data_IF_383075973002
#
_entry.id   IF_383075973002
#
_cell.length_a   1.000
_cell.length_b   1.000
_cell.length_c   1.000
_cell.angle_alpha   90.00
_cell.angle_beta   90.00
_cell.angle_gamma   90.00
#
_symmetry.space_group_name_H-M   'P 1'
#
loop_
_entity.id
_entity.type
_entity.pdbx_description
1 polymer ?
#
# COMPACT_ATOMS: atom_id res chain seq x y z
N UNK A 1 11.41 17.66 -24.06
CA UNK A 1 9.89 17.01 -23.01
C UNK A 1 9.70 15.89 -22.05
N UNK A 2 9.78 14.61 -23.48
CA UNK A 2 9.58 13.25 -22.98
C UNK A 2 10.50 12.68 -22.09
N UNK A 3 11.59 13.05 -22.67
CA UNK A 3 12.58 12.87 -21.61
C UNK A 3 12.64 13.04 -20.46
N UNK A 4 12.24 14.25 -20.19
CA UNK A 4 12.48 15.25 -18.95
C UNK A 4 11.54 14.94 -17.84
N UNK A 5 10.51 14.44 -18.79
CA UNK A 5 9.29 14.07 -17.73
C UNK A 5 9.77 12.57 -17.35
N UNK A 6 10.24 11.52 -17.80
CA UNK A 6 10.64 10.23 -17.99
C UNK A 6 11.73 10.51 -16.60
N UNK A 7 12.93 10.91 -16.73
CA UNK A 7 13.34 11.65 -15.50
C UNK A 7 12.85 11.90 -14.20
N UNK A 8 12.15 12.89 -14.49
CA UNK A 8 10.97 13.15 -12.84
C UNK A 8 10.41 12.46 -12.37
N UNK A 9 9.42 11.19 -13.19
CA UNK A 9 9.01 10.07 -12.71
C UNK A 9 9.69 9.02 -12.00
N UNK A 10 10.56 8.91 -12.57
CA UNK A 10 11.85 7.86 -11.94
C UNK A 10 12.41 8.56 -10.59
N UNK A 11 12.58 9.70 -10.74
CA UNK A 11 13.37 10.32 -9.25
C UNK A 11 11.98 10.46 -8.20
N UNK A 12 10.98 10.48 -8.80
CA UNK A 12 9.63 10.44 -7.91
C UNK A 12 9.27 8.88 -7.36
N UNK A 13 9.85 8.34 -8.14
CA UNK A 13 9.37 6.50 -7.82
C UNK A 13 10.26 5.97 -6.65
N UNK A 14 11.57 6.34 -7.12
CA UNK A 14 13.05 6.01 -6.67
C UNK A 14 12.72 7.16 -5.12
N UNK A 15 12.54 8.18 -4.66
CA UNK A 15 12.25 9.04 -3.86
C UNK A 15 11.25 8.44 -2.39
N UNK A 16 9.75 7.75 -3.49
CA UNK A 16 9.14 7.00 -2.44
C UNK A 16 9.60 5.44 -2.40
N UNK A 17 10.34 4.62 -2.83
CA UNK A 17 10.52 3.84 -2.64
C UNK A 17 11.71 4.04 -1.70
N UNK A 18 13.06 4.72 -1.47
CA UNK A 18 13.84 5.22 -0.48
C UNK A 18 12.98 5.32 1.13
N UNK A 19 11.70 6.42 1.03
CA UNK A 19 10.50 6.42 2.03
C UNK A 19 10.14 5.50 2.67
N UNK A 20 9.89 4.48 2.12
CA UNK A 20 9.24 3.33 2.08
C UNK A 20 10.42 2.35 2.62
N UNK A 21 11.36 2.40 1.98
CA UNK A 21 12.40 1.76 3.00
C UNK A 21 13.01 1.86 4.25
N UNK A 22 12.61 3.27 4.65
CA UNK A 22 12.96 4.22 5.74
C UNK A 22 11.83 3.78 6.54
N UNK A 23 10.41 3.61 6.59
CA UNK A 23 9.17 3.06 7.28
C UNK A 23 8.86 2.01 7.82
N UNK A 24 9.98 1.01 6.29
CA UNK A 24 9.94 -0.21 7.10
C UNK A 24 11.55 -0.42 8.03
N UNK A 25 12.38 0.63 8.32
CA UNK A 25 12.75 0.35 9.83
C UNK A 25 12.37 0.97 10.36
N UNK A 26 11.72 2.25 10.28
CA UNK A 26 11.11 2.60 11.44
C UNK A 26 10.06 1.92 12.29
N UNK A 27 9.20 1.32 11.52
CA UNK A 27 8.44 0.19 12.08
C UNK A 27 9.46 -0.87 13.18
N UNK A 28 10.38 -1.59 12.34
CA UNK A 28 11.45 -2.34 13.57
C UNK A 28 11.86 -1.34 14.62
N UNK A 29 12.11 -0.69 14.47
CA UNK A 29 12.10 0.32 15.80
C UNK A 29 11.23 1.08 16.39
N UNK A 30 10.28 0.37 16.25
CA UNK A 30 8.86 1.14 16.96
C UNK A 30 8.98 2.81 17.09
N UNK A 31 9.37 3.08 15.66
CA UNK A 31 9.47 4.84 15.56
C UNK A 31 8.20 4.99 14.60
N UNK A 32 7.00 5.69 15.47
CA UNK A 32 5.91 5.72 14.40
C UNK A 32 5.61 7.06 13.94
N UNK A 33 5.96 7.88 14.99
CA UNK A 33 6.34 9.42 14.48
C UNK A 33 6.82 9.66 13.24
N UNK A 34 7.70 9.14 12.96
CA UNK A 34 8.54 9.44 11.43
C UNK A 34 7.65 9.02 10.34
N UNK A 35 6.85 8.24 10.27
CA UNK A 35 6.07 7.53 9.42
C UNK A 35 5.07 8.57 9.04
N UNK A 36 4.20 8.69 10.05
CA UNK A 36 3.14 10.02 9.99
C UNK A 36 3.67 11.11 9.31
N UNK A 37 4.71 11.67 9.38
CA UNK A 37 5.15 13.01 8.93
C UNK A 37 5.96 12.82 7.60
N UNK A 38 6.43 11.19 7.05
CA UNK A 38 6.60 11.01 5.82
C UNK A 38 5.59 10.68 5.32
N UNK A 39 4.47 10.49 5.20
CA UNK A 39 3.05 10.17 4.71
C UNK A 39 2.63 11.56 3.91
N UNK A 40 2.63 12.73 4.05
CA UNK A 40 2.83 13.79 3.89
C UNK A 40 3.06 14.17 2.49
N UNK A 41 4.73 14.06 3.03
CA UNK A 41 5.46 13.78 1.39
C UNK A 41 5.61 12.49 0.40
N UNK A 42 5.02 11.74 0.65
CA UNK A 42 4.78 10.81 -0.21
C UNK A 42 3.23 10.69 -0.76
N UNK A 43 2.37 11.40 -0.36
CA UNK A 43 1.29 11.86 -0.90
C UNK A 43 1.25 12.58 -2.41
N UNK A 44 2.40 13.52 -1.61
CA UNK A 44 2.70 14.95 -2.70
C UNK A 44 3.43 14.24 -3.55
N UNK A 45 4.56 13.38 -3.51
CA UNK A 45 5.35 12.70 -4.69
C UNK A 45 4.12 11.81 -5.83
N UNK A 46 3.21 10.71 -4.86
CA UNK A 46 2.25 10.72 -5.75
C UNK A 46 1.87 11.26 -6.87
N UNK A 47 0.80 11.63 -6.39
CA UNK A 47 0.51 13.48 -6.89
C UNK A 47 1.48 13.61 -7.96
N UNK A 48 2.38 14.30 -8.07
CA UNK A 48 3.11 14.26 -8.47
C UNK A 48 3.82 13.64 -10.10
N UNK A 49 3.55 12.24 -9.31
CA UNK A 49 4.26 10.85 -10.54
C UNK A 49 2.95 11.12 -11.44
N UNK A 50 1.90 11.05 -10.61
CA UNK A 50 0.43 10.67 -11.60
C UNK A 50 0.90 12.07 -12.46
N UNK A 51 1.13 12.74 -12.26
CA UNK A 51 0.58 14.19 -13.17
C UNK A 51 2.04 14.46 -14.01
N UNK A 52 2.91 14.36 -13.90
CA UNK A 52 3.75 13.17 -15.06
C UNK A 52 3.95 12.33 -15.51
N UNK A 53 2.65 11.48 -15.31
CA UNK A 53 2.72 10.01 -16.08
C UNK A 53 1.31 10.81 -16.87
N UNK A 54 0.52 11.24 -17.03
CA UNK A 54 -0.18 11.74 -17.97
C UNK A 54 -0.03 12.98 -18.90
N UNK A 55 0.91 13.81 -18.42
CA UNK A 55 1.72 14.39 -19.54
C UNK A 55 2.87 13.34 -20.26
N UNK A 56 3.42 12.53 -20.24
CA UNK A 56 4.00 11.46 -20.82
C UNK A 56 3.06 10.50 -21.81
N UNK A 57 1.61 10.35 -21.27
CA UNK A 57 0.85 9.64 -21.94
C UNK A 57 0.20 10.62 -22.88
N UNK A 58 0.44 11.83 -22.92
CA UNK A 58 -0.36 12.74 -24.08
C UNK A 58 0.94 12.86 -24.65
N UNK A 59 1.94 13.08 -24.50
CA UNK A 59 3.42 13.26 -25.41
C UNK A 59 3.49 11.96 -26.67
N UNK A 60 3.36 11.24 -25.60
CA UNK A 60 3.50 9.25 -26.69
C UNK A 60 2.69 9.57 -27.66
N UNK A 61 1.42 9.70 -27.44
CA UNK A 61 0.29 9.74 -27.80
C UNK A 61 0.30 10.92 -29.29
N UNK A 62 1.01 11.77 -29.13
CA UNK A 62 1.12 13.12 -29.94
C UNK A 62 2.43 12.71 -30.56
N UNK A 63 3.28 12.07 -30.45
CA UNK A 63 4.46 11.59 -31.10
C UNK A 63 4.46 10.36 -32.24
N UNK A 64 2.70 9.75 -31.96
CA UNK A 64 2.81 8.66 -32.48
C UNK A 64 1.52 8.80 -33.31
N UNK A 65 0.60 10.12 -33.60
CA UNK A 65 0.01 10.55 -34.60
C UNK A 65 0.68 11.18 -35.56
N UNK A 66 1.69 11.66 -35.01
CA UNK A 66 2.75 12.70 -36.29
C UNK A 66 3.35 11.64 -37.42
N UNK A 67 3.43 10.67 -36.85
CA UNK A 67 4.17 9.89 -37.74
C UNK A 67 3.47 8.18 -37.48
N UNK A 68 2.49 8.14 -38.09
CA UNK A 68 1.88 6.92 -38.05
C UNK A 68 2.34 5.67 -38.57
N UNK A 69 3.31 5.55 -39.27
CA UNK A 69 3.81 4.74 -40.39
C UNK A 69 5.22 4.28 -39.37
N UNK A 70 5.85 4.99 -38.67
CA UNK A 70 6.77 4.53 -37.80
C UNK A 70 6.83 3.67 -36.79
N UNK A 71 7.40 3.10 -36.06
CA UNK A 71 7.48 2.17 -34.96
C UNK A 71 7.98 2.72 -33.77
N UNK A 72 7.18 2.58 -32.49
CA UNK A 72 7.32 3.77 -31.38
C UNK A 72 8.52 4.06 -30.73
N UNK A 73 9.79 3.07 -30.82
CA UNK A 73 11.12 3.04 -30.65
C UNK A 73 11.72 3.84 -31.75
N UNK A 74 11.26 3.75 -32.77
CA UNK A 74 11.89 5.11 -34.03
C UNK A 74 10.99 6.33 -33.81
N UNK A 75 10.05 6.66 -33.09
CA UNK A 75 9.18 7.57 -33.11
C UNK A 75 9.65 8.46 -32.00
N UNK A 76 9.93 7.59 -30.88
CA UNK A 76 10.48 8.44 -29.24
C UNK A 76 12.13 8.08 -28.90
N UNK A 77 12.72 7.51 -29.92
CA UNK A 77 13.99 7.22 -29.77
C UNK A 77 14.57 6.02 -28.64
N UNK A 78 15.60 5.51 -28.94
CA UNK A 78 16.09 4.44 -28.09
C UNK A 78 16.35 5.23 -26.43
N UNK A 79 17.02 6.36 -26.26
CA UNK A 79 16.98 6.39 -24.68
C UNK A 79 15.92 6.76 -24.13
N UNK A 80 14.54 7.19 -24.76
CA UNK A 80 12.98 7.05 -23.96
C UNK A 80 12.47 5.98 -23.82
N UNK A 81 12.92 4.64 -24.85
CA UNK A 81 12.52 3.28 -24.24
C UNK A 81 13.56 3.12 -23.20
N UNK A 82 14.56 3.03 -22.87
CA UNK A 82 15.56 2.81 -22.02
C UNK A 82 14.97 3.29 -20.49
N UNK A 83 14.95 4.42 -20.69
CA UNK A 83 14.00 4.62 -19.62
C UNK A 83 12.44 4.89 -19.45
N UNK A 84 12.12 4.30 -20.21
CA UNK A 84 10.58 3.13 -19.44
C UNK A 84 10.36 2.35 -19.26
N UNK A 85 11.68 1.62 -19.69
CA UNK A 85 12.66 0.17 -19.21
C UNK A 85 12.83 0.40 -17.21
N UNK A 86 13.51 1.68 -16.97
CA UNK A 86 14.12 1.83 -15.85
C UNK A 86 12.57 2.08 -15.18
N UNK A 87 11.74 3.12 -15.31
CA UNK A 87 10.59 3.21 -14.74
C UNK A 87 9.43 2.19 -14.50
N UNK A 88 9.45 1.16 -15.69
CA UNK A 88 9.24 -0.39 -14.94
C UNK A 88 9.86 -0.74 -13.87
N UNK A 89 10.89 -0.74 -14.20
CA UNK A 89 11.51 -1.73 -13.17
C UNK A 89 11.20 -0.96 -11.53
N UNK A 90 11.63 0.38 -11.47
CA UNK A 90 11.10 1.05 -10.10
C UNK A 90 9.93 0.79 -9.56
N UNK A 91 8.47 0.81 -10.65
CA UNK A 91 7.55 1.12 -10.53
C UNK A 91 7.67 -0.76 -9.63
N UNK A 92 8.41 -1.52 -10.02
CA UNK A 92 8.04 -2.84 -9.91
C UNK A 92 8.72 -3.35 -8.48
N UNK A 93 10.06 -2.11 -8.31
CA UNK A 93 10.72 -2.27 -6.53
C UNK A 93 9.56 -1.62 -6.01
N UNK A 94 8.84 -0.77 -6.35
CA UNK A 94 8.10 -0.03 -5.37
C UNK A 94 6.91 -0.81 -5.22
N UNK A 95 6.37 -1.61 -5.85
CA UNK A 95 5.23 -2.57 -5.56
C UNK A 95 5.83 -3.70 -4.47
N UNK A 96 6.90 -4.41 -4.78
CA UNK A 96 7.12 -4.53 -3.58
C UNK A 96 7.91 -4.30 -2.92
N UNK A 97 8.40 -3.38 -2.15
CA UNK A 97 8.57 -2.66 -0.83
C UNK A 97 7.65 -2.37 -0.18
N UNK A 98 6.43 -1.71 -0.81
CA UNK A 98 5.26 -1.43 -0.45
C UNK A 98 4.16 -2.53 0.04
N UNK A 99 4.44 -4.02 -1.01
CA UNK A 99 3.76 -5.32 -0.38
C UNK A 99 4.32 -5.55 1.20
N UNK A 100 5.56 -5.71 1.27
CA UNK A 100 6.56 -5.94 2.56
C UNK A 100 6.24 -4.79 3.17
N UNK A 101 6.43 -3.50 3.17
CA UNK A 101 6.05 -2.61 4.26
C UNK A 101 4.72 -2.74 4.41
N UNK A 102 3.43 -3.00 3.77
CA UNK A 102 2.32 -3.46 4.54
C UNK A 102 2.06 -4.74 5.33
N UNK A 103 2.16 -5.92 4.86
CA UNK A 103 2.61 -6.85 5.72
C UNK A 103 3.30 -6.48 6.90
N UNK A 104 4.31 -5.61 7.38
CA UNK A 104 4.71 -5.47 8.75
C UNK A 104 3.67 -4.51 9.48
N UNK A 105 3.55 -3.46 8.53
CA UNK A 105 2.27 -2.58 9.22
C UNK A 105 0.94 -3.88 9.48
N UNK A 106 0.42 -4.41 9.23
CA UNK A 106 -1.18 -5.26 9.17
C UNK A 106 -0.43 -6.31 10.68
N UNK A 107 0.92 -6.95 10.54
CA UNK A 107 1.33 -7.73 11.71
C UNK A 107 1.25 -6.95 13.06
N UNK A 108 1.55 -5.47 13.08
CA UNK A 108 1.83 -4.50 14.11
C UNK A 108 0.84 -4.14 14.83
N UNK A 109 -0.25 -3.95 13.92
CA UNK A 109 -2.05 -4.04 14.00
C UNK A 109 -2.65 -5.29 14.76
N UNK A 110 -2.31 -6.33 14.08
CA UNK A 110 -2.89 -7.36 14.85
C UNK A 110 -2.27 -7.98 16.22
N UNK A 111 -1.08 -7.89 16.44
CA UNK A 111 0.36 -7.72 17.83
C UNK A 111 -1.28 -6.70 19.16
N UNK A 112 -1.13 -5.38 18.43
CA UNK A 112 -1.69 -4.36 19.24
C UNK A 112 -3.02 -4.74 19.40
N UNK A 113 -3.78 -4.92 18.42
CA UNK A 113 -5.57 -6.24 18.60
C UNK A 113 -5.38 -7.07 19.85
N UNK A 114 -4.84 -8.27 19.33
CA UNK A 114 -4.42 -9.17 21.11
C UNK A 114 -3.79 -8.17 21.85
N UNK A 115 -2.98 -7.56 22.15
CA UNK A 115 -3.25 -7.22 23.36
C UNK A 115 -4.17 -6.40 24.03
N UNK A 116 -4.80 -5.43 23.40
CA UNK A 116 -6.38 -4.80 23.91
C UNK A 116 -6.81 -6.09 24.37
N UNK A 117 -7.08 -7.01 23.37
CA UNK A 117 -8.10 -8.54 23.78
C UNK A 117 -7.59 -9.40 24.94
N UNK A 118 -6.35 -9.36 25.86
CA UNK A 118 -5.90 -9.79 26.34
C UNK A 118 -6.01 -8.84 27.99
N UNK A 119 -5.84 -7.53 27.61
CA UNK A 119 -6.05 -6.33 28.94
C UNK A 119 -7.04 -5.97 28.99
N UNK A 120 -8.11 -5.83 27.86
CA UNK A 120 -9.59 -5.63 28.31
C UNK A 120 -10.64 -6.44 28.61
N UNK A 121 -10.83 -7.43 29.61
CA UNK A 121 -11.65 -8.39 29.94
C UNK A 121 -12.72 -8.10 28.46
N UNK A 122 -13.65 -8.99 28.18
CA UNK A 122 -14.50 -9.19 27.14
C UNK A 122 -15.77 -9.59 27.82
N UNK A 123 -15.52 -10.11 29.07
CA UNK A 123 -16.48 -10.48 30.43
C UNK A 123 -16.26 -9.75 31.39
N UNK A 124 -16.41 -8.07 31.58
CA UNK A 124 -16.73 -7.94 32.86
C UNK A 124 -18.65 -8.05 32.92
N UNK A 125 -18.48 -9.20 33.77
CA UNK A 125 -20.03 -8.99 34.28
C UNK A 125 -20.28 -8.18 34.87
N UNK A 126 -21.79 -7.61 34.08
CA UNK A 126 -22.49 -5.90 34.26
C UNK A 126 -22.49 -5.80 36.11
N UNK A 127 -22.60 -5.12 36.69
CA UNK A 127 -22.20 -4.64 37.74
C UNK A 127 -23.66 -4.92 38.34
N UNK A 128 -23.78 -6.02 38.80
CA UNK A 128 -25.19 -6.50 39.57
C UNK A 128 -26.03 -8.05 39.06
N UNK A 129 -25.14 -8.46 38.35
CA UNK A 129 -25.16 -9.93 38.10
C UNK A 129 -24.95 -11.24 39.03
N UNK A 130 -25.59 -10.90 40.43
CA UNK A 130 -25.26 -12.06 41.18
C UNK A 130 -26.62 -13.43 40.59
N UNK A 131 -26.10 -13.93 39.40
CA UNK A 131 -27.20 -14.77 38.82
C UNK A 131 -26.17 -16.67 39.64
N UNK A 132 -26.98 -16.70 40.84
CA UNK A 132 -26.92 -17.90 42.28
C UNK A 132 -26.81 -18.97 40.46
N UNK A 133 -25.89 -19.98 40.60
CA UNK A 133 -25.94 -21.00 40.28
C UNK A 133 -27.27 -21.76 40.83
N UNK A 134 -27.82 -22.08 39.77
CA UNK A 134 -28.81 -22.91 39.79
C UNK A 134 -29.04 -23.70 38.85
N UNK A 135 -28.64 -25.50 38.92
CA UNK A 135 -28.48 -26.15 38.02
C UNK A 135 -30.34 -26.59 37.10
N UNK A 136 -30.16 -28.03 36.82
CA UNK A 136 -30.53 -27.86 34.97
C UNK A 136 -31.61 -27.75 34.82
N UNK A 137 -32.02 -27.01 33.48
CA UNK A 137 -33.48 -27.07 32.93
C UNK A 137 -33.47 -28.31 31.50
N UNK A 138 -33.36 -29.50 32.03
CA UNK A 138 -34.74 -30.46 30.99
C UNK A 138 -35.31 -29.69 30.24
N UNK A 139 -34.86 -29.76 28.54
CA UNK A 139 -36.29 -29.29 27.77
C UNK A 139 -35.92 -29.76 26.04
N UNK A 140 -37.01 -30.97 26.46
CA UNK A 140 -36.70 -32.15 24.83
C UNK A 140 -37.52 -31.28 23.79
N UNK A 141 -36.84 -31.52 22.67
CA UNK A 141 -37.37 -31.10 21.38
C UNK A 141 -37.37 -32.64 20.45
N UNK A 142 -37.82 -33.35 20.03
CA UNK A 142 -38.16 -34.07 18.92
C UNK A 142 -37.04 -35.66 19.02
N UNK A 143 -38.01 -37.03 19.11
CA UNK A 143 -37.96 -37.99 18.94
C UNK A 143 -38.68 -37.92 17.54
N UNK A 144 -37.95 -38.75 16.58
CA UNK A 144 -37.95 -39.03 15.43
C UNK A 144 -38.45 -40.48 15.50
N UNK A 145 -39.35 -41.14 15.12
CA UNK A 145 -40.03 -42.22 14.96
C UNK A 145 -40.17 -42.71 13.44
N UNK A 146 -40.15 -43.76 13.02
CA UNK A 146 -39.71 -44.42 11.52
C UNK A 146 -41.24 -44.87 10.92
#
# INVERSE_FOLDING_TARGET
MLIQYLHGAIQDLNTLISYTKLDIEAIKRADHDEIFARNVKKDALIKEFEVKKALLDQEVRACMEKEPQKNMAEVIGQEAVDLFGVMRESLNELKKVNSDYARMVFAVSEFFTSLMDKLIPKDLPAYGENKRITTPKHTSFLQIQA
#
